data_IF_389629402829
#
_entry.id   IF_389629402829
#
_cell.length_a   1.000
_cell.length_b   1.000
_cell.length_c   1.000
_cell.angle_alpha   90.00
_cell.angle_beta   90.00
_cell.angle_gamma   90.00
#
_symmetry.space_group_name_H-M   'P 1'
#
loop_
_entity.id
_entity.type
_entity.pdbx_description
1 polymer ?
#
# COMPACT_ATOMS: atom_id res chain seq x y z
N UNK A 1 5.32 -15.26 -2.32
CA UNK A 1 4.69 -14.19 -3.11
C UNK A 1 5.76 -12.90 -2.14
N UNK A 2 5.95 -12.49 -3.68
CA UNK A 2 6.62 -10.63 -3.21
C UNK A 2 5.71 -9.32 -3.74
N UNK A 3 6.15 -8.12 -2.94
CA UNK A 3 5.47 -7.09 -3.45
C UNK A 3 6.73 -6.52 -4.04
N UNK A 4 6.68 -5.41 -5.00
CA UNK A 4 7.58 -4.51 -5.18
C UNK A 4 6.98 -3.01 -4.60
N UNK A 5 7.93 -1.85 -4.50
CA UNK A 5 8.11 -0.86 -3.98
C UNK A 5 7.01 -0.31 -4.97
N UNK A 6 6.72 -0.57 -6.00
CA UNK A 6 6.05 -0.07 -6.80
C UNK A 6 4.97 -0.17 -6.57
N UNK A 7 4.35 -1.93 -6.01
CA UNK A 7 2.92 -2.85 -5.92
C UNK A 7 2.42 -1.48 -5.23
N UNK A 8 3.22 -1.24 -4.10
CA UNK A 8 2.84 -0.56 -2.60
C UNK A 8 2.48 0.87 -3.14
N UNK A 9 3.50 1.54 -3.90
CA UNK A 9 3.21 2.90 -4.12
C UNK A 9 1.87 3.08 -4.94
N UNK A 10 1.62 2.38 -6.11
CA UNK A 10 0.47 2.31 -6.65
C UNK A 10 -1.43 1.96 -6.20
N UNK A 11 -0.68 0.86 -4.99
CA UNK A 11 -1.56 0.27 -3.83
C UNK A 11 -2.34 1.60 -3.37
N UNK A 12 -1.16 2.37 -2.72
CA UNK A 12 -1.62 3.53 -1.76
C UNK A 12 -2.24 4.70 -2.49
N UNK A 13 -1.87 4.75 -3.64
CA UNK A 13 -2.63 6.08 -4.94
C UNK A 13 -3.61 5.35 -5.31
N UNK A 14 -4.48 4.30 -5.71
CA UNK A 14 -5.61 3.76 -5.88
C UNK A 14 -6.35 4.01 -4.54
N UNK A 15 -6.02 3.74 -3.25
CA UNK A 15 -6.80 3.55 -2.51
C UNK A 15 -7.26 5.24 -1.96
N UNK A 16 -6.09 6.35 -2.31
CA UNK A 16 -6.23 7.46 -2.11
C UNK A 16 -7.16 8.30 -2.93
N UNK A 17 -6.89 7.82 -4.13
CA UNK A 17 -8.14 8.27 -5.09
C UNK A 17 -9.45 7.56 -5.07
N UNK A 18 -9.69 6.23 -4.56
CA UNK A 18 -11.06 5.80 -4.38
C UNK A 18 -11.99 6.56 -3.28
N UNK A 19 -10.91 6.76 -2.11
CA UNK A 19 -11.35 7.26 -0.86
C UNK A 19 -10.79 8.50 -0.78
N UNK A 20 -10.99 9.77 -1.29
CA UNK A 20 -10.68 11.03 -1.07
C UNK A 20 -10.86 11.50 0.56
N UNK A 21 -10.17 12.20 1.08
CA UNK A 21 -10.88 12.62 2.12
C UNK A 21 -10.76 13.86 2.13
N UNK A 22 -12.26 14.82 2.53
CA UNK A 22 -12.37 16.32 2.24
C UNK A 22 -11.50 17.09 3.00
N UNK A 23 -10.57 16.95 3.97
CA UNK A 23 -10.00 17.88 4.39
C UNK A 23 -7.92 17.52 4.05
N UNK A 24 -7.92 16.92 3.04
CA UNK A 24 -6.85 16.27 2.59
C UNK A 24 -5.54 15.66 3.84
N UNK A 25 -5.95 15.86 4.94
CA UNK A 25 -5.19 15.27 6.14
C UNK A 25 -5.04 13.72 6.24
N UNK A 26 -6.45 13.42 6.00
CA UNK A 26 -6.85 11.94 6.53
C UNK A 26 -6.66 11.12 5.32
N UNK A 27 -6.02 9.84 6.14
CA UNK A 27 -5.90 8.92 4.55
C UNK A 27 -6.91 7.67 4.82
N UNK A 28 -7.51 7.07 3.65
CA UNK A 28 -8.07 5.88 4.08
C UNK A 28 -7.38 5.05 5.05
N UNK A 29 -7.89 3.69 5.59
CA UNK A 29 -7.60 2.88 6.39
C UNK A 29 -6.66 2.53 5.19
N UNK A 30 -7.13 1.79 4.30
CA UNK A 30 -6.30 0.83 3.30
C UNK A 30 -5.08 1.37 2.97
N UNK A 31 -5.26 3.19 2.81
CA UNK A 31 -3.41 3.70 2.02
C UNK A 31 -2.94 4.23 3.23
N UNK A 32 -3.53 3.78 4.64
CA UNK A 32 -3.07 4.35 5.83
C UNK A 32 -1.82 3.33 6.25
N UNK A 33 -2.53 1.79 6.51
CA UNK A 33 -1.87 0.72 6.32
C UNK A 33 -0.71 0.48 5.56
N UNK A 34 -0.51 0.79 4.40
CA UNK A 34 0.03 0.70 3.63
C UNK A 34 1.53 1.58 3.56
N UNK A 35 1.30 2.78 3.98
CA UNK A 35 2.32 3.83 3.87
C UNK A 35 3.33 3.01 5.02
N UNK A 36 3.21 2.18 6.48
CA UNK A 36 4.48 1.98 6.80
C UNK A 36 5.15 1.11 6.53
N UNK A 37 4.82 -0.08 5.70
CA UNK A 37 5.76 -0.84 4.93
C UNK A 37 6.35 -0.01 4.29
N UNK A 38 5.85 0.37 2.81
CA UNK A 38 6.27 1.47 2.14
C UNK A 38 7.41 2.39 2.72
N UNK A 39 7.53 3.02 3.89
CA UNK A 39 8.03 4.31 4.01
C UNK A 39 9.14 3.00 4.56
N UNK A 40 9.43 2.11 4.96
CA UNK A 40 10.26 1.37 6.00
C UNK A 40 11.14 0.71 4.36
N UNK A 41 10.12 0.68 3.72
CA UNK A 41 11.25 -0.37 2.47
C UNK A 41 11.62 1.01 1.40
N UNK A 42 11.74 2.06 1.29
CA UNK A 42 12.22 3.34 1.31
C UNK A 42 13.04 3.93 1.99
N UNK A 43 12.94 4.07 3.30
CA UNK A 43 14.30 4.01 4.36
C UNK A 43 15.20 3.22 4.23
N UNK A 44 14.88 1.68 3.73
CA UNK A 44 16.09 0.86 3.84
C UNK A 44 16.71 0.41 2.14
N UNK A 45 16.11 1.36 1.42
CA UNK A 45 16.36 1.22 0.12
C UNK A 45 16.06 -0.57 -0.57
N UNK A 46 14.91 -0.92 -0.12
CA UNK A 46 14.43 -1.91 -0.62
C UNK A 46 13.43 -1.87 -1.52
N UNK A 47 13.38 -3.14 -2.57
CA UNK A 47 12.61 -2.60 -3.66
C UNK A 47 11.73 -3.71 -3.63
N UNK A 48 11.69 -5.27 -2.45
CA UNK A 48 10.61 -5.56 -2.77
C UNK A 48 10.58 -6.42 -0.65
N UNK A 49 9.15 -6.43 -0.99
CA UNK A 49 8.91 -6.78 0.36
C UNK A 49 7.95 -8.25 0.52
N UNK A 50 8.44 -9.52 1.20
CA UNK A 50 7.92 -10.46 0.79
C UNK A 50 6.22 -10.37 1.84
N UNK A 51 5.00 -11.32 1.20
CA UNK A 51 4.13 -11.33 1.99
C UNK A 51 3.78 -11.65 3.33
N UNK A 52 5.18 -12.57 3.30
CA UNK A 52 5.27 -12.87 5.41
C UNK A 52 5.63 -11.76 5.88
N UNK A 53 6.11 -10.33 5.31
CA UNK A 53 6.53 -9.77 6.38
C UNK A 53 5.43 -8.64 6.28
N UNK A 54 4.25 -8.83 5.86
CA UNK A 54 3.12 -7.91 5.45
C UNK A 54 1.95 -8.52 6.60
N UNK A 55 0.88 -7.75 7.03
CA UNK A 55 -0.25 -8.21 8.14
C UNK A 55 -1.04 -8.62 7.15
N UNK A 56 -2.21 -9.57 7.79
CA UNK A 56 -3.26 -9.71 6.26
C UNK A 56 -4.26 -9.01 5.78
N UNK A 57 -4.15 -7.98 6.48
CA UNK A 57 -5.43 -6.50 5.75
C UNK A 57 -4.01 -5.91 4.92
N UNK A 58 -2.74 -5.61 5.71
CA UNK A 58 -1.91 -5.02 4.34
C UNK A 58 -1.61 -5.78 3.20
N UNK A 59 -1.64 -7.13 2.88
CA UNK A 59 -1.47 -8.15 2.08
C UNK A 59 -3.12 -8.04 1.47
N UNK A 60 -4.05 -7.70 2.20
CA UNK A 60 -5.57 -7.92 1.31
C UNK A 60 -5.74 -6.62 0.44
N UNK A 61 -5.21 -5.59 1.01
CA UNK A 61 -5.06 -3.70 0.63
C UNK A 61 -4.22 -3.91 -1.01
N UNK A 62 -3.06 -4.43 -0.51
CA UNK A 62 -1.91 -4.82 -1.87
C UNK A 62 -2.76 -5.63 -3.42
N UNK A 63 -3.56 -6.71 -2.87
CA UNK A 63 -3.96 -7.60 -3.72
C UNK A 63 -4.99 -6.81 -4.32
N UNK A 64 -5.83 -6.36 -3.22
CA UNK A 64 -7.45 -5.25 -3.69
C UNK A 64 -7.05 -4.27 -4.76
N UNK A 65 -5.94 -3.69 -4.58
CA UNK A 65 -5.95 -2.38 -5.50
C UNK A 65 -5.14 -2.94 -6.53
N UNK A 66 -4.12 -3.83 -6.59
CA UNK A 66 -3.60 -4.61 -7.89
C UNK A 66 -4.86 -5.22 -8.06
N UNK A 67 -5.74 -5.66 -8.17
CA UNK A 67 -6.63 -6.72 -9.19
C UNK A 67 -7.82 -5.82 -9.80
N UNK A 68 -7.99 -4.26 -9.00
CA UNK A 68 -9.06 -3.24 -9.45
C UNK A 68 -7.85 -2.37 -10.61
N UNK A 69 -6.57 -2.44 -10.60
CA UNK A 69 -5.86 -1.56 -11.61
C UNK A 69 -5.57 -2.15 -13.01
N UNK A 70 -5.63 -3.97 -13.06
CA UNK A 70 -5.56 -4.74 -14.22
C UNK A 70 -6.76 -4.35 -14.89
#
# INVERSE_FOLDING_TARGET
>A
MEFTLNDLESAINHWRDRYPSDDGMTVCRQARILVEPYTLMFLEKRERVAASELTVDQIDAVRGALAALR
#
